data_IF_026057866351
#
_entry.id   IF_026057866351
#
_cell.length_a   1.000
_cell.length_b   1.000
_cell.length_c   1.000
_cell.angle_alpha   90.00
_cell.angle_beta   90.00
_cell.angle_gamma   90.00
#
_symmetry.space_group_name_H-M   'P 1'
#
loop_
_entity.id
_entity.type
_entity.pdbx_description
1 polymer ?
#
# COMPACT_ATOMS: atom_id res chain seq x y z
N UNK A 1 -7.89 8.11 19.54
CA UNK A 1 -8.97 7.15 19.80
C UNK A 1 -8.90 5.94 18.75
N UNK A 2 -8.86 5.12 18.91
CA UNK A 2 -8.56 3.45 18.24
C UNK A 2 -9.93 2.98 18.15
N UNK A 3 -11.08 3.06 17.37
CA UNK A 3 -12.31 2.86 17.02
C UNK A 3 -12.30 1.20 17.54
N UNK A 4 -12.97 0.82 18.67
CA UNK A 4 -13.12 -0.48 19.46
C UNK A 4 -14.17 -1.34 17.96
N UNK A 5 -13.49 -2.65 17.15
CA UNK A 5 -14.02 -3.03 16.69
C UNK A 5 -13.60 -3.20 14.97
N UNK A 6 -12.21 -2.44 14.88
CA UNK A 6 -11.82 -2.13 13.70
C UNK A 6 -10.76 -3.47 13.77
N UNK A 7 -10.25 -4.45 12.60
CA UNK A 7 -9.82 -5.57 12.51
C UNK A 7 -8.58 -5.07 11.71
N UNK A 8 -7.33 -5.64 12.19
CA UNK A 8 -6.15 -5.11 11.09
C UNK A 8 -6.44 -5.63 9.81
N UNK A 9 -6.41 -4.70 8.90
CA UNK A 9 -6.30 -5.38 7.61
C UNK A 9 -5.12 -6.66 7.29
N UNK A 10 -5.53 -7.95 6.97
CA UNK A 10 -5.08 -8.93 6.25
C UNK A 10 -3.70 -8.60 4.82
N UNK A 11 -4.33 -7.53 4.69
CA UNK A 11 -3.30 -7.28 3.24
C UNK A 11 -2.62 -5.67 3.72
N UNK A 12 -1.47 -5.71 3.73
CA UNK A 12 -0.62 -4.39 3.33
C UNK A 12 -1.74 -2.91 2.85
N UNK A 13 -1.80 -2.20 3.49
CA UNK A 13 -2.73 -1.45 3.42
C UNK A 13 -1.89 0.16 3.70
N UNK A 14 -1.71 1.14 3.55
CA UNK A 14 -1.59 2.33 4.05
C UNK A 14 -1.85 3.19 3.92
N UNK A 15 -2.47 4.60 4.09
CA UNK A 15 -2.57 5.95 4.01
C UNK A 15 -1.33 6.55 4.00
N UNK A 16 -1.02 7.51 2.09
CA UNK A 16 0.03 7.94 1.98
C UNK A 16 -0.33 9.08 1.45
N UNK A 17 0.63 10.20 1.50
CA UNK A 17 0.91 11.40 0.84
C UNK A 17 1.84 11.68 0.20
N UNK A 18 2.06 11.79 -1.23
CA UNK A 18 2.48 11.69 -2.50
C UNK A 18 2.07 13.31 -2.91
N UNK A 19 3.33 14.06 -2.65
CA UNK A 19 3.32 15.46 -3.51
C UNK A 19 1.84 16.60 -2.98
N UNK A 20 1.32 16.27 -1.77
CA UNK A 20 0.56 16.59 -1.08
C UNK A 20 -1.01 16.70 -2.12
N UNK A 21 -0.87 14.97 -2.17
CA UNK A 21 -2.30 14.73 -2.94
C UNK A 21 -2.21 13.55 -1.72
N UNK A 22 -3.23 12.74 -1.26
CA UNK A 22 -3.60 11.40 -0.05
C UNK A 22 -4.22 10.60 -1.19
N UNK A 23 -3.73 9.28 -0.57
CA UNK A 23 -3.98 8.16 -1.20
C UNK A 23 -3.84 6.68 -0.87
N UNK A 24 -3.96 5.63 -1.13
CA UNK A 24 -4.00 4.69 -0.41
C UNK A 24 -2.84 3.98 -1.43
N UNK A 25 -1.95 3.28 -0.47
CA UNK A 25 -0.88 2.35 -1.43
C UNK A 25 -1.33 0.88 -0.59
N UNK A 26 -1.60 -0.01 -1.21
CA UNK A 26 -1.54 -1.44 -0.85
C UNK A 26 -0.66 -2.21 -1.67
N UNK A 27 -0.78 -3.63 -1.13
CA UNK A 27 0.01 -4.80 -1.58
C UNK A 27 -1.10 -6.22 -1.63
N UNK A 28 -0.73 -7.01 -2.78
CA UNK A 28 -2.09 -8.24 -2.62
C UNK A 28 -1.32 -9.02 -2.18
N UNK A 29 0.18 -8.98 -1.55
CA UNK A 29 0.73 -10.25 -0.48
C UNK A 29 0.73 -10.00 0.80
N UNK A 30 0.24 -10.11 1.59
CA UNK A 30 -0.12 -11.04 3.09
C UNK A 30 1.30 -11.23 3.89
N UNK A 31 1.95 -11.46 3.26
CA UNK A 31 3.55 -12.11 3.47
C UNK A 31 4.56 -10.62 3.63
N UNK A 32 4.10 -9.74 2.83
CA UNK A 32 4.68 -8.39 3.50
C UNK A 32 4.30 -7.83 4.37
N UNK A 33 3.41 -8.06 5.27
CA UNK A 33 3.53 -7.43 6.49
C UNK A 33 4.20 -8.16 7.67
N UNK A 34 4.69 -9.68 7.24
CA UNK A 34 5.01 -10.47 8.13
C UNK A 34 6.92 -10.09 8.20
N UNK A 35 7.36 -10.13 6.79
CA UNK A 35 8.87 -9.82 6.61
C UNK A 35 8.97 -9.57 5.22
N UNK A 36 8.78 -7.93 5.25
CA UNK A 36 9.09 -7.43 3.79
C UNK A 36 10.46 -7.58 3.68
N UNK A 37 11.58 -7.34 4.27
CA UNK A 37 12.79 -7.42 4.00
C UNK A 37 13.35 -8.76 3.48
N UNK A 38 13.04 -9.69 4.01
CA UNK A 38 13.06 -10.98 3.35
C UNK A 38 12.71 -10.96 1.33
N UNK A 39 11.81 -10.26 1.12
CA UNK A 39 11.57 -10.05 -0.19
C UNK A 39 12.22 -9.09 -0.80
N UNK A 40 13.23 -9.34 -1.44
CA UNK A 40 14.29 -8.67 -2.33
C UNK A 40 13.20 -7.99 -3.22
N UNK A 41 12.27 -8.27 -3.89
CA UNK A 41 11.80 -7.34 -4.39
C UNK A 41 9.99 -7.84 -4.53
N UNK A 42 9.40 -6.51 -4.28
CA UNK A 42 7.56 -6.62 -4.11
C UNK A 42 7.25 -5.87 -5.34
N UNK A 43 5.55 -5.72 -5.53
CA UNK A 43 4.86 -4.82 -6.15
C UNK A 43 3.83 -3.95 -5.12
N UNK A 44 3.83 -2.86 -5.10
CA UNK A 44 3.00 -2.31 -4.22
C UNK A 44 1.96 -1.36 -5.41
N UNK A 45 0.82 -0.91 -4.91
CA UNK A 45 -0.47 -0.40 -6.20
C UNK A 45 -0.95 1.09 -5.02
N UNK A 46 -0.75 2.00 -5.73
CA UNK A 46 -1.33 3.32 -5.81
C UNK A 46 -2.51 3.95 -6.49
N UNK A 47 -3.59 4.26 -5.50
CA UNK A 47 -4.59 4.83 -5.78
C UNK A 47 -5.01 6.07 -4.78
N UNK A 48 -5.04 7.21 -5.80
CA UNK A 48 -5.45 8.12 -5.31
C UNK A 48 -6.39 9.62 -5.60
N UNK A 49 -7.76 8.44 -6.32
CA UNK A 49 -9.07 8.50 -6.25
C UNK A 49 -8.76 9.98 -7.37
N UNK A 50 -8.05 10.53 -7.69
CA UNK A 50 -8.28 11.11 -9.02
C UNK A 50 -8.72 10.90 -10.71
N UNK A 51 -9.82 11.63 -11.18
CA UNK A 51 -10.41 11.28 -12.14
C UNK A 51 -9.61 10.96 -13.44
N UNK A 52 -8.73 11.73 -13.30
CA UNK A 52 -6.80 11.46 -14.36
C UNK A 52 -6.74 10.00 -14.37
N UNK A 53 -6.41 9.42 -13.18
CA UNK A 53 -6.22 7.95 -12.39
C UNK A 53 -7.20 7.07 -12.97
N UNK A 54 -7.00 6.44 -14.31
CA UNK A 54 -7.33 5.51 -15.10
C UNK A 54 -7.56 4.18 -14.38
N UNK A 55 -6.00 4.05 -14.30
CA UNK A 55 -5.54 2.78 -13.66
C UNK A 55 -4.75 2.78 -12.63
N UNK A 56 -4.33 1.85 -12.09
CA UNK A 56 -3.86 1.64 -10.28
C UNK A 56 -2.20 2.35 -11.26
N UNK A 57 -1.90 2.85 -10.20
CA UNK A 57 -0.55 2.56 -10.32
C UNK A 57 0.62 1.70 -9.81
N UNK A 58 1.16 0.76 -10.34
CA UNK A 58 2.09 -0.28 -10.28
C UNK A 58 3.39 0.26 -9.87
N UNK A 59 4.14 -0.46 -8.75
CA UNK A 59 5.32 0.30 -8.30
C UNK A 59 6.17 -1.05 -7.67
N UNK A 60 7.25 -1.14 -8.26
CA UNK A 60 8.47 -2.37 -8.19
C UNK A 60 8.93 -1.44 -6.75
N UNK A 61 9.15 -2.33 -5.74
CA UNK A 61 10.46 -2.35 -4.77
C UNK A 61 10.91 -3.04 -4.76
N UNK A 62 12.32 -2.71 -5.25
CA UNK A 62 13.85 -3.08 -4.67
C UNK A 62 14.31 -3.09 -3.35
N UNK A 63 14.05 -3.84 -2.21
CA UNK A 63 15.05 -3.88 -1.19
C UNK A 63 17.12 -3.87 -1.50
N UNK A 64 17.50 -3.26 -0.90
CA UNK A 64 18.96 -3.82 -1.09
C UNK A 64 19.66 -4.46 0.06
#
# INVERSE_FOLDING_TARGET
QVCRGLRTPQLPVWLCSVTGRHGVLFGTDSLLLSDWKMERVFHLYFYNGQREQTETARLRIGTH
#
